data_IF_216572083436
#
_entry.id   IF_216572083436
#
_cell.length_a   1.000
_cell.length_b   1.000
_cell.length_c   1.000
_cell.angle_alpha   90.00
_cell.angle_beta   90.00
_cell.angle_gamma   90.00
#
_symmetry.space_group_name_H-M   'P 1'
#
loop_
_entity.id
_entity.type
_entity.pdbx_description
1 polymer ?
#
# COMPACT_ATOMS: atom_id res chain seq x y z
N UNK A 1 4.12 3.13 -9.89
CA UNK A 1 5.31 2.02 -10.42
C UNK A 1 4.26 0.83 -10.84
N UNK A 2 5.45 0.83 -12.04
CA UNK A 2 5.22 -0.81 -12.32
C UNK A 2 6.49 -2.12 -12.52
N UNK A 3 6.20 -2.97 -11.71
CA UNK A 3 7.50 -3.84 -11.12
C UNK A 3 7.10 -4.76 -12.39
N UNK A 4 8.13 -4.97 -13.33
CA UNK A 4 8.22 -6.19 -14.25
C UNK A 4 8.11 -7.44 -13.59
N UNK A 5 7.65 -8.48 -13.64
CA UNK A 5 8.02 -9.56 -13.07
C UNK A 5 7.63 -10.98 -14.28
N UNK A 6 8.14 -12.19 -13.99
CA UNK A 6 8.06 -13.21 -14.94
C UNK A 6 6.93 -14.27 -14.27
N UNK A 7 5.93 -14.50 -14.36
CA UNK A 7 5.11 -15.09 -14.35
C UNK A 7 4.40 -16.17 -15.49
N UNK A 8 4.73 -17.30 -15.51
CA UNK A 8 4.57 -18.55 -16.23
C UNK A 8 5.38 -18.36 -17.49
N UNK A 9 6.55 -17.98 -17.61
CA UNK A 9 7.19 -17.92 -18.62
C UNK A 9 7.02 -16.20 -19.63
N UNK A 10 5.74 -15.54 -19.28
CA UNK A 10 5.46 -14.46 -19.62
C UNK A 10 5.68 -12.62 -18.62
N UNK A 11 6.36 -12.01 -19.47
CA UNK A 11 6.58 -10.81 -18.51
C UNK A 11 5.51 -10.06 -18.66
N UNK A 12 4.82 -9.72 -17.00
CA UNK A 12 3.70 -8.83 -16.49
C UNK A 12 4.11 -8.12 -15.64
N UNK A 13 3.35 -6.95 -15.87
CA UNK A 13 3.41 -6.07 -14.95
C UNK A 13 2.54 -5.85 -13.48
N UNK A 14 2.86 -5.85 -12.43
CA UNK A 14 2.53 -5.52 -11.37
C UNK A 14 2.85 -3.96 -10.65
N UNK A 15 2.15 -3.57 -10.27
CA UNK A 15 1.77 -2.45 -9.43
C UNK A 15 2.80 -2.33 -8.17
N UNK A 16 3.69 -1.19 -7.44
CA UNK A 16 4.56 -1.43 -6.41
C UNK A 16 3.48 -2.07 -5.03
N UNK A 17 3.99 -2.63 -4.25
CA UNK A 17 3.28 -3.13 -2.94
C UNK A 17 3.15 -1.31 -2.36
N UNK A 18 4.23 -0.35 -2.77
CA UNK A 18 3.94 1.10 -1.93
C UNK A 18 2.70 1.45 -2.65
N UNK A 19 2.31 1.76 -3.91
CA UNK A 19 1.22 1.85 -4.48
C UNK A 19 0.00 1.44 -4.13
N UNK A 20 -0.01 -0.10 -4.14
CA UNK A 20 -1.23 -0.71 -3.73
C UNK A 20 -1.75 0.00 -2.66
N UNK A 21 -0.91 -0.42 -1.49
CA UNK A 21 -1.07 0.57 0.13
C UNK A 21 -1.82 2.15 0.14
N UNK A 22 -0.87 2.90 -0.99
CA UNK A 22 -1.56 4.50 -0.96
C UNK A 22 -3.35 4.19 -1.71
N UNK A 23 -3.44 3.51 -2.65
CA UNK A 23 -4.60 2.90 -3.60
C UNK A 23 -5.51 2.70 -2.56
N UNK A 24 -5.29 1.51 -1.38
CA UNK A 24 -6.23 0.92 -0.63
C UNK A 24 -6.28 2.18 0.25
N UNK A 25 -5.81 2.74 0.94
CA UNK A 25 -5.62 4.08 1.89
C UNK A 25 -6.64 5.18 1.14
N UNK A 26 -6.51 5.47 0.07
CA UNK A 26 -7.91 6.22 -0.94
C UNK A 26 -9.20 5.90 -1.10
N UNK A 27 -9.00 4.08 -0.89
CA UNK A 27 -10.19 3.83 -0.70
C UNK A 27 -11.15 3.60 0.44
N UNK A 28 -10.15 3.29 1.57
CA UNK A 28 -10.40 3.26 2.98
C UNK A 28 -11.13 5.24 2.80
N UNK A 29 -10.21 6.10 2.70
CA UNK A 29 -11.00 7.30 2.43
C UNK A 29 -12.38 7.49 2.49
N UNK A 30 -12.46 6.83 1.28
CA UNK A 30 -13.99 6.96 0.48
C UNK A 30 -15.14 6.50 0.80
N UNK A 31 -14.72 4.78 1.15
CA UNK A 31 -15.84 3.79 1.69
C UNK A 31 -16.02 3.43 3.05
N UNK A 32 -14.90 3.98 4.25
CA UNK A 32 -14.83 3.58 5.23
C UNK A 32 -14.52 2.14 5.72
N UNK A 33 -14.34 0.99 4.60
CA UNK A 33 -14.75 -0.30 4.67
C UNK A 33 -13.30 -0.77 5.34
N UNK A 34 -13.39 -1.47 6.64
CA UNK A 34 -12.47 -2.45 7.34
C UNK A 34 -11.49 -3.19 6.58
N UNK A 35 -12.21 -4.23 5.63
CA UNK A 35 -11.45 -4.75 4.63
C UNK A 35 -10.55 -4.09 3.69
N UNK A 36 -10.18 -3.18 3.29
CA UNK A 36 -9.15 -2.07 3.36
C UNK A 36 -8.12 -2.24 4.06
N UNK A 37 -8.28 -1.69 5.03
CA UNK A 37 -7.42 -1.80 6.03
C UNK A 37 -7.18 -3.09 6.53
N UNK A 38 -7.57 -4.59 6.71
CA UNK A 38 -6.87 -6.00 6.84
C UNK A 38 -6.32 -5.77 5.77
N UNK A 39 -6.49 -6.14 4.49
CA UNK A 39 -5.62 -5.64 3.08
C UNK A 39 -4.12 -4.96 3.24
N UNK A 40 -4.24 -3.74 3.60
CA UNK A 40 -3.00 -2.83 3.64
C UNK A 40 -2.20 -3.38 5.17
N UNK A 41 -2.42 -3.69 6.07
CA UNK A 41 -2.00 -4.46 7.10
C UNK A 41 -1.28 -5.95 6.90
N UNK A 42 -2.06 -6.67 5.72
CA UNK A 42 -1.27 -7.98 5.23
C UNK A 42 -0.30 -7.97 4.28
N UNK A 43 -0.22 -6.71 3.32
CA UNK A 43 0.76 -6.56 2.56
C UNK A 43 2.07 -5.58 3.42
N UNK A 44 1.79 -4.14 4.70
CA UNK A 44 2.67 -4.40 5.42
C UNK A 44 3.45 -5.36 6.07
N UNK A 45 2.85 -6.30 6.41
CA UNK A 45 3.64 -7.61 7.42
C UNK A 45 4.13 -8.50 6.18
N UNK A 46 3.86 -8.65 4.92
CA UNK A 46 5.10 -9.19 4.05
C UNK A 46 5.64 -8.81 3.53
N UNK A 47 5.49 -7.79 2.81
CA UNK A 47 6.37 -6.70 2.44
C UNK A 47 7.47 -6.35 3.17
N UNK A 48 8.70 -7.07 3.44
CA UNK A 48 10.00 -6.54 3.59
C UNK A 48 10.57 -5.19 3.02
N UNK A 49 10.45 -4.86 2.33
CA UNK A 49 11.30 -3.71 1.46
C UNK A 49 10.09 -2.95 1.04
N UNK A 50 9.80 -2.08 1.93
CA UNK A 50 9.02 -1.00 1.52
C UNK A 50 9.76 0.26 1.48
N UNK A 51 9.23 1.41 0.82
CA UNK A 51 9.79 2.27 0.63
C UNK A 51 9.15 3.42 1.60
N UNK A 52 9.10 3.66 2.11
CA UNK A 52 8.40 4.28 3.71
C UNK A 52 8.58 5.92 3.48
N UNK A 53 9.63 6.76 2.46
CA UNK A 53 9.06 7.74 2.56
C UNK A 53 8.64 8.57 1.10
N UNK A 54 8.40 7.28 0.49
CA UNK A 54 7.76 7.62 -0.58
C UNK A 54 6.25 7.17 -0.06
N UNK A 55 6.10 6.51 0.41
CA UNK A 55 4.63 5.86 1.09
C UNK A 55 4.08 7.01 1.95
N UNK A 56 4.80 7.84 2.88
CA UNK A 56 5.00 8.97 4.00
C UNK A 56 4.53 10.09 2.78
N UNK A 57 4.92 10.92 1.91
CA UNK A 57 5.08 11.68 0.91
C UNK A 57 3.95 11.83 0.49
N UNK A 58 3.44 10.40 -0.37
CA UNK A 58 2.03 10.30 -0.88
C UNK A 58 1.01 10.48 -0.08
N UNK A 59 0.94 9.91 1.04
CA UNK A 59 -0.21 9.61 2.42
C UNK A 59 -0.01 11.31 3.10
N UNK A 60 0.94 11.96 2.74
CA UNK A 60 0.39 13.67 3.23
C UNK A 60 -0.06 14.39 2.18
N UNK A 61 0.17 14.23 0.98
CA UNK A 61 -0.37 14.87 0.19
C UNK A 61 -2.06 14.15 0.21
N UNK A 62 -2.13 13.22 -0.31
CA UNK A 62 -3.42 12.28 0.09
C UNK A 62 -4.81 12.74 0.95
N UNK A 63 -4.11 13.45 2.47
CA UNK A 63 -4.40 13.51 3.75
C UNK A 63 -4.82 11.84 4.51
N UNK A 64 -3.85 10.65 3.93
CA UNK A 64 -4.07 9.21 4.72
C UNK A 64 -3.34 9.20 5.83
N UNK A 65 -2.04 10.13 5.43
CA UNK A 65 -0.90 10.05 6.12
C UNK A 65 -1.24 9.17 8.02
N UNK A 66 -2.32 10.08 8.70
CA UNK A 66 -2.73 9.56 9.87
C UNK A 66 -3.41 8.37 9.97
N UNK A 67 -3.77 7.79 9.23
CA UNK A 67 -4.55 6.10 8.77
C UNK A 67 -3.12 5.09 8.71
N UNK A 68 -1.89 5.60 7.49
CA UNK A 68 -0.92 5.09 7.94
C UNK A 68 0.08 4.68 8.96
N UNK A 69 0.01 5.96 9.63
CA UNK A 69 0.95 5.70 10.77
C UNK A 69 0.33 5.07 12.10
N UNK A 70 -0.97 4.82 12.10
CA UNK A 70 -1.68 4.14 13.02
C UNK A 70 -1.53 2.63 12.17
N UNK A 71 -1.49 2.50 11.36
CA UNK A 71 -1.78 0.72 10.96
C UNK A 71 -0.49 0.28 10.96
N UNK A 72 0.54 1.46 10.44
CA UNK A 72 2.08 0.84 10.59
C UNK A 72 2.78 0.25 12.43
N UNK A 73 1.81 0.74 13.51
CA UNK A 73 2.01 0.81 14.82
C UNK A 73 1.70 -0.54 14.88
N UNK A 74 0.52 -1.13 14.57
CA UNK A 74 -0.03 -2.37 14.51
C UNK A 74 0.74 -3.98 14.07
N UNK A 75 1.42 -3.58 13.08
CA UNK A 75 1.91 -4.80 12.40
C UNK A 75 3.03 -4.81 12.49
#
# INVERSE_FOLDING_TARGET
RRIPRNVLGQRVYFVSPEDLILSKLLWYKESESELQLRDIESVLKFQKKLDWEYLKKWAKIHSTFKTLEKLKRNV
#
